data_IF_285953864907
#
_entry.id   IF_285953864907
#
_cell.length_a   1.000
_cell.length_b   1.000
_cell.length_c   1.000
_cell.angle_alpha   90.00
_cell.angle_beta   90.00
_cell.angle_gamma   90.00
#
_symmetry.space_group_name_H-M   'P 1'
#
loop_
_entity.id
_entity.type
_entity.pdbx_description
1 polymer ?
#
# COMPACT_ATOMS: atom_id res chain seq x y z
N UNK A 1 4.84 12.94 10.00
CA UNK A 1 5.18 12.79 8.50
C UNK A 1 5.71 11.46 8.72
N UNK A 2 5.25 10.50 7.83
CA UNK A 2 5.91 8.90 7.71
C UNK A 2 5.79 8.57 6.52
N UNK A 3 7.09 7.98 6.04
CA UNK A 3 7.30 7.30 4.63
C UNK A 3 7.53 5.81 4.84
N UNK A 4 6.75 5.10 4.17
CA UNK A 4 7.05 3.66 5.16
C UNK A 4 7.06 3.22 3.11
N UNK A 5 7.80 1.80 2.74
CA UNK A 5 7.41 0.81 2.02
C UNK A 5 7.28 -0.04 2.13
N UNK A 6 6.26 -1.04 1.59
CA UNK A 6 5.92 -2.37 1.58
C UNK A 6 5.87 -2.99 0.79
N UNK A 7 5.83 -4.48 0.71
CA UNK A 7 5.91 -5.53 -0.09
C UNK A 7 5.05 -6.44 0.39
N UNK A 8 3.97 -7.21 -0.33
CA UNK A 8 2.81 -8.07 -0.26
C UNK A 8 3.13 -8.67 -1.22
N UNK A 9 3.31 -10.13 -0.28
CA UNK A 9 2.71 -11.44 -1.36
C UNK A 9 2.02 -12.41 -0.74
N UNK A 10 1.33 -13.61 -1.79
CA UNK A 10 0.56 -14.28 -1.65
C UNK A 10 -0.67 -13.94 -2.66
N UNK A 11 -2.34 -14.43 -2.56
CA UNK A 11 -3.03 -13.60 -3.18
C UNK A 11 -3.15 -12.33 -3.10
N UNK A 12 -2.94 -11.81 -4.07
CA UNK A 12 -2.42 -10.14 -3.90
C UNK A 12 -2.91 -9.16 -5.29
N UNK A 13 -2.44 -9.82 -6.26
CA UNK A 13 -2.63 -9.37 -7.68
C UNK A 13 -4.19 -9.75 -8.18
N UNK A 14 -4.64 -9.22 -8.80
CA UNK A 14 -5.77 -9.53 -10.02
C UNK A 14 -7.04 -9.49 -9.05
N UNK A 15 -7.23 -9.06 -7.68
CA UNK A 15 -8.71 -9.02 -6.94
C UNK A 15 -8.43 -7.79 -6.38
N UNK A 16 -8.48 -7.02 -6.91
CA UNK A 16 -8.46 -5.34 -7.02
C UNK A 16 -7.41 -4.72 -5.85
N UNK A 17 -6.83 -5.28 -5.48
CA UNK A 17 -6.10 -4.55 -4.29
C UNK A 17 -5.61 -3.59 -4.36
N UNK A 18 -4.96 -3.17 -6.19
CA UNK A 18 -4.51 -1.55 -6.09
C UNK A 18 -5.48 -0.68 -6.23
N UNK A 19 -6.44 -0.99 -6.43
CA UNK A 19 -7.95 0.00 -6.82
C UNK A 19 -8.46 0.07 -5.19
N UNK A 20 -8.56 -0.53 -4.00
CA UNK A 20 -9.22 -0.72 -3.33
C UNK A 20 -8.18 0.28 -2.13
N UNK A 21 -6.99 -0.28 -2.37
CA UNK A 21 -5.68 0.13 -1.91
C UNK A 21 -5.98 1.83 -1.48
N UNK A 22 -5.62 2.54 -2.91
CA UNK A 22 -6.52 3.61 -3.06
C UNK A 22 -7.57 4.22 -2.82
N UNK A 23 -8.40 3.74 -2.83
CA UNK A 23 -9.48 4.25 -1.97
C UNK A 23 -10.02 4.41 -0.28
N UNK A 24 -9.04 3.19 0.45
CA UNK A 24 -8.45 3.79 1.33
C UNK A 24 -7.06 3.95 1.63
N UNK A 25 -6.56 4.82 1.01
CA UNK A 25 -5.32 5.60 1.00
C UNK A 25 -6.02 6.98 1.08
N UNK A 26 -7.05 7.07 0.18
CA UNK A 26 -8.19 8.29 0.34
C UNK A 26 -8.42 8.74 1.59
N UNK A 27 -9.20 7.67 2.48
CA UNK A 27 -10.02 7.85 3.86
C UNK A 27 -9.41 8.29 4.57
N UNK A 28 -7.99 7.70 5.02
CA UNK A 28 -6.80 8.21 5.69
C UNK A 28 -5.76 9.29 5.83
N UNK A 29 -6.28 9.74 4.30
CA UNK A 29 -5.33 11.04 3.75
C UNK A 29 -3.67 10.27 3.61
N UNK A 30 -3.65 9.22 3.42
CA UNK A 30 -2.12 9.08 2.62
C UNK A 30 -2.15 8.84 1.34
N UNK A 31 -1.00 9.97 1.34
CA UNK A 31 0.02 9.74 -0.45
C UNK A 31 0.69 8.85 -1.00
N UNK A 32 1.13 8.54 -2.22
CA UNK A 32 2.05 7.81 -2.30
C UNK A 32 1.52 6.66 -3.64
N UNK A 33 1.67 5.50 -3.98
CA UNK A 33 1.76 4.77 -4.84
C UNK A 33 1.51 3.05 -4.66
N UNK A 34 0.82 2.23 -5.41
CA UNK A 34 0.33 0.91 -5.38
C UNK A 34 0.82 0.84 -6.68
N UNK A 35 1.74 -0.61 -6.82
CA UNK A 35 2.05 -1.16 -8.13
C UNK A 35 2.05 -3.11 -7.85
N UNK A 36 1.77 -3.50 -8.90
CA UNK A 36 2.37 -4.72 -9.38
C UNK A 36 3.62 -5.23 -9.40
N UNK A 37 4.10 -5.92 -8.91
CA UNK A 37 5.74 -6.28 -9.29
C UNK A 37 5.39 -7.48 -10.02
N UNK A 38 6.92 -8.01 -10.86
CA UNK A 38 6.65 -9.06 -11.88
C UNK A 38 7.12 -10.19 -10.78
N UNK A 39 7.95 -10.12 -9.97
CA UNK A 39 7.55 -11.36 -8.81
C UNK A 39 6.07 -11.89 -8.27
N UNK A 40 5.29 -11.09 -8.58
CA UNK A 40 3.87 -11.27 -8.16
C UNK A 40 3.28 -10.83 -6.62
N UNK A 41 3.93 -9.76 -6.17
CA UNK A 41 3.77 -9.15 -5.10
C UNK A 41 3.26 -7.59 -5.56
N UNK A 42 2.46 -7.22 -4.43
CA UNK A 42 1.68 -5.69 -4.18
C UNK A 42 3.11 -5.15 -3.65
N UNK A 43 3.30 -3.63 -4.37
CA UNK A 43 4.61 -2.49 -3.46
C UNK A 43 4.09 -1.71 -3.50
N UNK A 44 3.93 -1.06 -2.28
CA UNK A 44 3.06 0.28 -1.74
C UNK A 44 4.40 1.08 -1.19
N UNK A 45 3.97 2.38 -1.35
CA UNK A 45 5.20 3.19 -0.97
C UNK A 45 3.97 4.58 -0.23
N UNK A 46 3.66 4.50 0.91
CA UNK A 46 2.83 5.39 1.92
C UNK A 46 3.17 6.31 2.56
N UNK A 47 2.78 7.46 2.58
CA UNK A 47 3.00 8.63 3.35
C UNK A 47 2.10 9.40 4.01
N UNK A 48 2.26 9.99 5.24
CA UNK A 48 0.99 10.71 6.10
C UNK A 48 1.24 10.50 7.30
N UNK A 49 0.43 11.41 8.11
CA UNK A 49 0.65 11.29 9.75
C UNK A 49 0.47 9.69 10.11
N UNK A 50 1.45 9.65 11.11
CA UNK A 50 1.50 8.23 11.67
C UNK A 50 0.73 7.35 12.11
N UNK A 51 -0.02 8.33 13.09
CA UNK A 51 -2.04 7.59 13.28
C UNK A 51 -2.32 6.79 11.69
N UNK A 52 -2.58 7.68 10.72
CA UNK A 52 -2.87 7.56 9.53
C UNK A 52 -2.36 5.97 9.20
N UNK A 53 -0.93 6.37 9.05
CA UNK A 53 -0.27 5.34 7.92
C UNK A 53 -0.36 4.42 8.75
N UNK A 54 -0.61 3.80 10.54
CA UNK A 54 -0.58 2.81 10.86
C UNK A 54 -1.86 2.04 10.82
N UNK A 55 -3.33 2.80 10.27
CA UNK A 55 -4.38 2.33 10.36
C UNK A 55 -4.61 1.75 8.34
N UNK A 56 -3.80 2.68 7.43
CA UNK A 56 -3.51 2.02 6.11
C UNK A 56 -2.66 0.49 6.13
N UNK A 57 -1.33 0.38 6.76
CA UNK A 57 -1.13 -0.48 7.02
C UNK A 57 -1.67 -1.90 8.00
N UNK A 58 -2.33 -1.48 8.71
CA UNK A 58 -2.86 -2.53 9.13
C UNK A 58 -4.52 -2.85 7.67
N UNK A 59 -4.74 -2.11 7.39
CA UNK A 59 -5.98 -2.44 6.31
C UNK A 59 -4.89 -3.26 5.71
N UNK A 60 -3.94 -2.92 4.93
CA UNK A 60 -2.61 -3.72 3.76
C UNK A 60 -2.18 -5.19 4.53
N UNK A 61 -2.66 -5.62 5.88
CA UNK A 61 -2.23 -6.95 6.35
C UNK A 61 -3.44 -7.53 6.29
N UNK A 62 -4.81 -7.20 5.85
CA UNK A 62 -5.71 -8.27 5.76
C UNK A 62 -6.01 -7.45 3.92
N UNK A 63 -5.75 -6.56 3.75
CA UNK A 63 -6.39 -6.73 2.01
C UNK A 63 -7.75 -6.39 1.62
N UNK A 64 -8.13 -6.65 0.53
CA UNK A 64 -9.44 -6.61 0.08
C UNK A 64 -10.23 -7.97 0.57
N UNK A 65 -11.38 -8.44 -0.25
CA UNK A 65 -11.78 -9.70 0.09
C UNK A 65 -11.26 -10.15 -1.33
N UNK A 66 -10.72 -11.42 -0.58
CA UNK A 66 -10.37 -12.49 -2.30
C UNK A 66 -8.20 -12.44 -1.38
N UNK A 67 -8.47 -11.57 -1.28
CA UNK A 67 -6.95 -11.44 -0.75
C UNK A 67 -6.46 -12.44 0.38
N UNK A 68 -4.96 -12.84 0.36
CA UNK A 68 -4.53 -13.58 1.32
C UNK A 68 -2.91 -13.44 1.58
N UNK A 69 -2.64 -12.78 2.38
CA UNK A 69 -1.48 -11.64 2.66
C UNK A 69 -0.75 -13.25 3.25
N UNK A 70 0.38 -13.46 2.86
CA UNK A 70 1.27 -15.00 3.11
C UNK A 70 2.76 -14.65 3.60
N UNK A 71 2.90 -13.30 3.12
CA UNK A 71 4.38 -12.49 3.39
C UNK A 71 4.53 -11.24 3.65
N UNK A 72 4.52 -10.43 4.15
CA UNK A 72 4.37 -8.81 4.45
C UNK A 72 5.57 -8.35 4.86
N UNK A 73 6.29 -7.42 4.35
CA UNK A 73 7.65 -6.69 4.42
C UNK A 73 7.45 -4.79 4.28
N UNK A 74 8.08 -4.42 5.37
CA UNK A 74 8.01 -2.94 5.88
C UNK A 74 9.23 -2.02 6.02
N UNK A 75 9.70 -1.24 5.13
CA UNK A 75 10.75 -0.47 6.00
C UNK A 75 10.46 0.87 5.79
N UNK A 76 11.25 1.63 6.91
CA UNK A 76 10.66 3.53 6.52
C UNK A 76 11.38 3.69 5.45
N UNK A 77 11.43 4.71 5.19
CA UNK A 77 12.32 5.42 4.38
C UNK A 77 11.85 7.45 4.43
N UNK A 78 12.94 8.06 3.37
CA UNK A 78 12.55 9.49 3.70
C UNK A 78 11.26 9.59 2.93
N UNK A 79 10.77 10.79 3.36
CA UNK A 79 9.72 11.62 2.54
C UNK A 79 10.16 12.25 1.43
N UNK A 80 8.96 12.01 0.48
CA UNK A 80 9.38 12.33 -1.39
C UNK A 80 8.30 13.41 -1.73
N UNK A 81 7.16 13.88 -0.33
CA UNK A 81 5.85 14.91 -0.59
C UNK A 81 4.74 14.44 -1.64
N UNK A 82 4.78 13.04 -1.89
CA UNK A 82 3.21 12.44 -2.69
C UNK A 82 2.73 13.47 -2.11
N UNK A 83 1.72 14.11 -3.15
CA UNK A 83 0.35 14.76 -3.40
C UNK A 83 -0.75 14.17 -3.63
N UNK A 84 0.04 13.08 -4.07
CA UNK A 84 -1.55 11.56 -4.33
C UNK A 84 -1.58 10.40 -3.94
N UNK A 85 -2.15 9.72 -4.07
CA UNK A 85 -1.97 8.42 -4.09
C UNK A 85 -2.71 7.20 -5.56
N UNK A 86 -1.56 7.24 -6.46
CA UNK A 86 -1.95 6.29 -7.60
C UNK A 86 -1.53 5.12 -7.92
N UNK A 87 -2.16 4.76 -8.46
CA UNK A 87 -1.82 3.31 -9.26
C UNK A 87 -0.66 3.82 -10.27
N UNK A 88 0.30 3.13 -9.91
CA UNK A 88 1.61 2.98 -10.79
C UNK A 88 1.25 1.78 -11.97
N UNK A 89 1.19 1.89 -13.02
CA UNK A 89 1.04 0.83 -14.15
C UNK A 89 2.51 0.75 -14.97
N UNK A 90 3.27 -0.14 -14.62
CA UNK A 90 5.17 -0.15 -14.92
C UNK A 90 4.67 -1.16 -16.24
#
# INVERSE_FOLDING_TARGET
MKHVKLRLYGRVQRIGFRFHSMQVAYKYNVTGLVRNMDDGCVYIEAEGESSNIEKFIEWCKIGPMGAKIEKFYMEEGDLKNYTSFDIDHV
#
